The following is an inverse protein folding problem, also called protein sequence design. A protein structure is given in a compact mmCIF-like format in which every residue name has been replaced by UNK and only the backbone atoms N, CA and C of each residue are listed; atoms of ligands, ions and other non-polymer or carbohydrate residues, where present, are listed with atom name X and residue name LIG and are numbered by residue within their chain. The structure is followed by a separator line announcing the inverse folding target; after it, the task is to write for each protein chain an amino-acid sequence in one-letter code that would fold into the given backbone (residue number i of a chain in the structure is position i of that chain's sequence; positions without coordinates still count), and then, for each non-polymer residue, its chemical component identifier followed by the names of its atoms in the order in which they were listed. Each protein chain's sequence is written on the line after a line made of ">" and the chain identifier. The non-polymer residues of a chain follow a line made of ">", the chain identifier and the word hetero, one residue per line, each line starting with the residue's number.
data_IF_716065570486
#
_entry.id   IF_716065570486
#
_cell.length_a   1.000
_cell.length_b   1.000
_cell.length_c   1.000
_cell.angle_alpha   90.00
_cell.angle_beta   90.00
_cell.angle_gamma   90.00
#
_symmetry.space_group_name_H-M   'P 1'
#
loop_
_entity.id
_entity.type
_entity.pdbx_description
1 polymer ?
#
# COMPACT_ATOMS: atom_id res chain seq x y z
N UNK A 1 15.60 8.44 -47.23
CA UNK A 1 16.14 8.14 -45.70
C UNK A 1 15.63 8.38 -44.48
N UNK A 2 15.34 7.45 -43.99
CA UNK A 2 15.15 7.91 -42.47
C UNK A 2 16.11 8.26 -41.55
N UNK A 3 16.38 9.31 -41.24
CA UNK A 3 16.57 9.67 -40.48
C UNK A 3 16.80 9.26 -39.10
N UNK A 4 18.17 9.04 -39.06
CA UNK A 4 18.10 8.24 -37.50
C UNK A 4 18.18 9.01 -36.31
N UNK A 5 17.44 8.92 -35.14
CA UNK A 5 16.98 9.45 -34.14
C UNK A 5 18.06 9.87 -33.53
N UNK A 6 18.22 11.03 -33.01
CA UNK A 6 19.80 11.34 -31.72
C UNK A 6 19.69 10.98 -30.43
N UNK A 7 20.65 10.68 -30.09
CA UNK A 7 20.75 10.21 -28.71
C UNK A 7 19.99 10.40 -27.62
N UNK A 8 19.67 12.31 -27.44
CA UNK A 8 18.50 12.72 -26.59
C UNK A 8 17.06 11.90 -27.38
N UNK A 9 16.61 11.72 -28.23
CA UNK A 9 15.50 11.28 -28.82
C UNK A 9 15.22 9.41 -28.11
N UNK A 10 16.22 8.74 -28.59
CA UNK A 10 15.86 7.59 -27.99
C UNK A 10 16.37 7.50 -26.68
N UNK A 11 16.69 8.27 -25.77
CA UNK A 11 16.98 8.10 -24.54
C UNK A 11 15.32 8.39 -24.03
N UNK A 12 14.83 9.79 -24.46
CA UNK A 12 13.24 10.04 -24.06
C UNK A 12 12.56 9.11 -24.74
N UNK A 13 12.51 8.48 -25.71
CA UNK A 13 11.57 7.25 -25.86
C UNK A 13 11.70 6.25 -24.95
N UNK A 14 13.41 5.45 -24.63
CA UNK A 14 13.46 4.59 -23.60
C UNK A 14 12.88 4.97 -22.50
N UNK A 15 12.55 6.29 -21.99
CA UNK A 15 12.69 6.78 -20.33
C UNK A 15 10.49 6.67 -20.89
N UNK A 16 10.08 7.15 -21.82
CA UNK A 16 8.56 7.03 -22.06
C UNK A 16 8.19 5.80 -21.94
N UNK A 17 8.91 4.39 -22.86
CA UNK A 17 8.59 3.12 -22.17
C UNK A 17 8.22 2.76 -21.14
N UNK A 18 9.59 3.26 -20.09
CA UNK A 18 9.95 2.23 -18.95
C UNK A 18 8.97 3.12 -18.11
N UNK A 19 8.42 4.15 -18.06
CA UNK A 19 7.26 4.69 -17.87
C UNK A 19 5.83 3.85 -18.05
N UNK A 20 5.49 3.71 -19.20
CA UNK A 20 4.51 3.20 -19.44
C UNK A 20 4.45 1.95 -19.11
N UNK A 21 5.64 0.59 -18.66
CA UNK A 21 5.46 -0.32 -18.41
C UNK A 21 5.47 -0.76 -16.74
N UNK A 22 6.15 0.67 -16.42
CA UNK A 22 5.71 0.81 -14.75
C UNK A 22 3.76 1.24 -14.30
N UNK A 23 3.31 1.99 -15.07
CA UNK A 23 2.22 2.22 -14.94
C UNK A 23 1.46 1.30 -15.43
N UNK A 24 2.02 0.39 -16.22
CA UNK A 24 1.25 -0.80 -16.24
C UNK A 24 1.37 -2.00 -15.39
N UNK A 25 2.62 -2.30 -14.93
CA UNK A 25 2.66 -3.01 -13.67
C UNK A 25 2.09 -2.46 -12.54
N UNK A 26 1.44 -0.83 -12.21
CA UNK A 26 0.95 -0.61 -10.66
C UNK A 26 -0.24 -1.18 -11.10
N UNK A 27 -0.85 -0.57 -12.37
CA UNK A 27 -2.35 -0.74 -12.77
C UNK A 27 -2.42 -2.50 -12.62
N UNK A 28 -1.48 -3.27 -12.63
CA UNK A 28 -1.72 -4.89 -12.81
C UNK A 28 -2.26 -5.13 -11.06
N UNK A 29 -1.26 -4.26 -10.02
CA UNK A 29 -1.14 -4.67 -8.28
C UNK A 29 -2.08 -3.65 -7.75
N UNK A 30 -2.54 -2.96 -8.62
CA UNK A 30 -4.00 -2.15 -7.77
C UNK A 30 -5.22 -3.15 -7.32
N UNK A 31 -5.92 -4.15 -8.22
CA UNK A 31 -6.32 -4.80 -7.62
C UNK A 31 -6.93 -5.84 -6.42
N UNK A 32 -5.45 -6.37 -6.60
CA UNK A 32 -5.04 -6.97 -5.29
C UNK A 32 -5.16 -6.39 -4.08
N UNK A 33 -4.55 -5.16 -3.95
CA UNK A 33 -3.99 -3.96 -2.81
C UNK A 33 -5.76 -3.27 -2.47
N UNK A 34 -6.37 -3.07 -3.48
CA UNK A 34 -8.08 -3.24 -2.81
C UNK A 34 -8.82 -4.41 -2.61
N UNK A 35 -8.84 -5.45 -3.27
CA UNK A 35 -9.32 -6.66 -2.48
C UNK A 35 -8.78 -7.22 -1.70
N UNK A 36 -7.43 -6.62 -1.05
CA UNK A 36 -7.36 -6.77 0.72
C UNK A 36 -7.26 -6.11 1.46
N UNK A 37 -8.11 -4.06 1.28
CA UNK A 37 -8.55 -3.49 2.03
C UNK A 37 -10.31 -3.52 2.08
N UNK A 38 -10.32 -4.29 1.31
CA UNK A 38 -12.56 -4.30 0.76
C UNK A 38 -12.55 -6.33 1.70
N UNK A 39 -11.77 -6.92 2.10
CA UNK A 39 -11.79 -7.84 2.94
C UNK A 39 -11.65 -7.48 4.26
N UNK A 40 -10.77 -6.98 4.69
CA UNK A 40 -10.19 -6.44 5.98
C UNK A 40 -11.18 -5.16 6.56
N UNK A 41 -11.78 -4.38 5.19
CA UNK A 41 -12.99 -3.37 5.83
C UNK A 41 -14.33 -4.14 6.26
N UNK A 42 -14.35 -4.95 5.25
CA UNK A 42 -16.11 -5.71 4.62
C UNK A 42 -16.34 -6.20 6.37
N UNK A 43 -17.92 -6.53 6.17
CA UNK A 43 -18.35 -7.11 7.79
C UNK A 43 -17.93 -7.69 7.47
N UNK A 44 -17.34 -8.97 7.25
CA UNK A 44 -17.20 -10.32 7.87
C UNK A 44 -15.56 -10.12 8.36
N UNK A 45 -14.35 -9.47 8.01
CA UNK A 45 -13.20 -8.84 8.12
C UNK A 45 -13.56 -8.33 9.45
N UNK A 46 -14.36 -7.47 9.77
CA UNK A 46 -14.95 -6.49 10.92
C UNK A 46 -15.26 -7.60 11.79
N UNK A 47 -16.12 -8.36 11.57
CA UNK A 47 -16.84 -9.21 12.51
C UNK A 47 -15.61 -10.18 13.21
N UNK A 48 -14.72 -11.22 12.16
CA UNK A 48 -13.36 -11.57 12.60
C UNK A 48 -13.18 -10.67 13.73
N UNK A 49 -12.58 -9.93 13.21
CA UNK A 49 -11.54 -8.55 14.43
C UNK A 49 -12.10 -8.56 15.90
N UNK A 50 -13.19 -8.12 15.45
CA UNK A 50 -14.23 -7.97 16.75
C UNK A 50 -14.22 -9.35 17.63
N UNK A 51 -14.40 -10.16 17.37
CA UNK A 51 -14.23 -12.22 18.15
C UNK A 51 -13.19 -12.19 18.29
N UNK A 52 -11.69 -11.88 17.82
CA UNK A 52 -10.54 -11.74 17.99
C UNK A 52 -10.29 -11.30 19.18
N UNK A 53 -10.50 -9.90 19.06
CA UNK A 53 -10.46 -8.44 20.65
C UNK A 53 -11.48 -9.06 21.74
N UNK A 54 -12.42 -9.76 21.24
CA UNK A 54 -13.58 -10.13 22.57
C UNK A 54 -12.30 -11.55 23.35
N UNK A 55 -12.39 -12.35 22.26
CA UNK A 55 -11.57 -13.67 22.46
C UNK A 55 -10.09 -13.09 23.53
N UNK A 56 -9.50 -12.46 23.19
CA UNK A 56 -8.08 -11.57 23.65
C UNK A 56 -8.71 -11.19 25.36
N UNK A 57 -9.58 -10.19 25.04
CA UNK A 57 -9.97 -10.19 26.78
C UNK A 57 -10.84 -10.83 27.42
N UNK A 58 -11.50 -12.03 27.23
CA UNK A 58 -12.00 -12.93 27.73
C UNK A 58 -11.15 -14.00 28.49
N UNK A 59 -9.86 -13.91 27.72
CA UNK A 59 -8.60 -14.97 28.42
C UNK A 59 -7.83 -14.22 29.64
N UNK A 60 -8.21 -14.74 31.11
CA UNK A 60 -7.59 -14.19 32.22
C UNK A 60 -6.18 -14.61 32.25
N UNK A 61 -5.63 -15.75 31.64
CA UNK A 61 -4.70 -16.19 31.21
C UNK A 61 -3.54 -15.93 30.61
N UNK A 62 -3.04 -14.85 30.61
CA UNK A 62 -0.96 -14.60 30.39
C UNK A 62 -0.71 -16.16 30.75
N UNK A 63 -0.76 -17.55 30.63
CA UNK A 63 0.23 -18.20 30.65
C UNK A 63 1.31 -17.81 30.42
N UNK A 64 1.94 -17.58 30.81
CA UNK A 64 3.88 -16.80 31.22
C UNK A 64 4.21 -17.88 31.41
N UNK A 65 4.70 -18.86 30.43
CA UNK A 65 4.94 -20.44 30.25
C UNK A 65 6.55 -19.43 31.01
N UNK A 66 7.39 -20.03 31.39
CA UNK A 66 8.60 -19.47 32.15
C UNK A 66 9.62 -19.01 30.84
N UNK A 67 10.40 -18.16 30.83
CA UNK A 67 11.05 -17.14 30.30
C UNK A 67 12.15 -18.36 29.70
N UNK A 68 12.22 -18.44 28.52
CA UNK A 68 13.53 -19.83 27.75
C UNK A 68 13.03 -20.65 27.04
N UNK A 69 11.49 -21.12 26.49
CA UNK A 69 11.31 -22.34 25.88
C UNK A 69 11.19 -22.05 24.63
N UNK A 70 11.97 -21.83 23.54
CA UNK A 70 11.13 -21.40 21.98
C UNK A 70 10.38 -21.96 21.38
N UNK A 71 9.55 -21.34 21.07
CA UNK A 71 8.33 -21.72 19.91
C UNK A 71 6.78 -21.93 21.22
N UNK A 72 6.96 -21.88 21.84
CA UNK A 72 5.75 -21.87 23.14
C UNK A 72 4.72 -20.24 23.37
N UNK A 73 4.43 -19.94 22.34
CA UNK A 73 3.73 -18.62 22.98
C UNK A 73 2.52 -18.91 23.50
N UNK A 74 2.11 -17.72 24.40
CA UNK A 74 0.96 -18.25 25.15
C UNK A 74 -0.41 -17.52 24.05
N UNK A 75 -1.59 -18.49 24.71
CA UNK A 75 -2.82 -18.49 23.42
C UNK A 75 -3.46 -16.86 23.42
N UNK A 76 -3.13 -16.11 24.57
CA UNK A 76 -3.60 -14.59 24.78
C UNK A 76 -2.50 -13.87 23.74
N UNK A 77 -0.96 -14.04 23.89
CA UNK A 77 0.25 -13.47 22.71
C UNK A 77 -0.03 -13.96 21.42
N UNK A 78 -0.95 -15.32 21.09
CA UNK A 78 -0.89 -15.68 19.83
C UNK A 78 -1.93 -14.49 19.08
N UNK A 79 -2.90 -14.77 19.46
CA UNK A 79 -4.38 -14.13 19.39
C UNK A 79 -3.82 -12.25 19.14
N UNK A 80 -3.68 -11.68 20.24
CA UNK A 80 -3.04 -10.40 20.42
C UNK A 80 -1.80 -10.17 19.04
N UNK A 81 -1.15 -11.38 18.79
CA UNK A 81 -0.33 -11.08 17.46
C UNK A 81 -1.11 -11.08 16.25
N UNK A 82 -2.22 -11.72 16.10
CA UNK A 82 -2.95 -11.92 15.12
C UNK A 82 -3.61 -10.78 15.22
N UNK A 83 -4.53 -10.05 16.38
CA UNK A 83 -4.63 -8.74 16.08
C UNK A 83 -4.07 -7.53 15.45
N UNK A 84 -2.83 -7.59 15.89
CA UNK A 84 -1.66 -6.36 15.51
C UNK A 84 -1.42 -6.91 13.69
N UNK A 85 -1.53 -7.77 13.55
CA UNK A 85 -1.37 -8.49 11.88
C UNK A 85 -2.30 -7.83 11.02
N UNK A 86 -3.51 -8.03 11.73
CA UNK A 86 -4.77 -8.14 10.99
C UNK A 86 -4.77 -6.21 10.82
N UNK A 87 -4.57 -5.57 11.95
CA UNK A 87 -4.76 -4.46 11.77
C UNK A 87 -3.42 -3.54 10.93
N UNK A 88 -2.16 -4.35 11.12
CA UNK A 88 -1.33 -3.93 10.50
C UNK A 88 -1.51 -4.09 9.11
N UNK A 89 -2.18 -5.07 8.71
CA UNK A 89 -1.99 -5.65 7.04
C UNK A 89 -3.02 -4.55 6.26
N UNK A 90 -4.41 -4.08 7.16
CA UNK A 90 -4.83 -3.20 7.09
C UNK A 90 -4.49 -1.57 6.14
N UNK A 91 -3.57 -1.22 7.20
CA UNK A 91 -2.52 -0.19 7.11
C UNK A 91 -1.52 -0.49 6.30
N UNK A 92 -1.31 -1.43 5.70
CA UNK A 92 -0.34 -1.81 4.80
C UNK A 92 -1.10 -2.11 3.41
N UNK A 93 -2.24 -2.40 3.51
CA UNK A 93 -2.69 -2.25 2.23
C UNK A 93 -3.46 -1.10 1.43
N UNK A 94 -3.87 0.05 2.81
CA UNK A 94 -4.36 1.15 2.31
C UNK A 94 -3.45 1.65 1.63
N UNK A 95 -1.81 1.83 2.68
CA UNK A 95 -0.59 2.71 2.23
C UNK A 95 -0.41 1.82 0.19
N UNK A 96 -0.52 0.46 0.43
CA UNK A 96 0.11 0.21 -1.31
C UNK A 96 -1.23 0.34 -1.88
N UNK A 97 -2.58 1.05 -1.98
CA UNK A 97 -3.56 1.20 -2.89
C UNK A 97 -3.10 3.11 -2.72
N UNK A 98 -2.49 3.74 -2.10
CA UNK A 98 -1.95 5.01 -2.41
C UNK A 98 -0.53 5.09 -3.23
N UNK A 99 0.34 4.28 -2.98
CA UNK A 99 1.11 4.34 -3.60
C UNK A 99 1.02 3.65 -5.15
N UNK A 100 -0.06 3.08 -5.34
CA UNK A 100 -0.38 2.38 -6.60
C UNK A 100 -1.30 3.46 -8.03
N UNK A 101 -2.31 4.50 -6.87
CA UNK A 101 -3.26 4.82 -7.59
C UNK A 101 -1.96 5.56 -8.70
N UNK A 102 -2.51 5.97 -9.77
CA UNK A 102 -2.31 7.16 -10.72
C UNK A 102 -1.76 8.48 -9.99
N UNK A 103 -0.76 9.09 -10.24
CA UNK A 103 -0.45 10.07 -9.73
C UNK A 103 -1.59 10.99 -10.34
N UNK A 104 -2.06 12.29 -10.07
CA UNK A 104 -2.98 12.99 -10.97
C UNK A 104 -2.38 14.01 -12.01
N UNK A 105 -2.93 14.06 -13.27
CA UNK A 105 -2.17 14.69 -14.34
C UNK A 105 -1.58 15.96 -13.95
N UNK A 106 -0.38 15.67 -14.23
CA UNK A 106 0.49 17.66 -13.68
C UNK A 106 -0.74 18.96 -14.57
N UNK A 107 -1.20 19.45 -13.66
CA UNK A 107 -1.94 20.71 -14.36
C UNK A 107 -0.70 21.44 -15.14
N UNK A 108 -0.65 20.89 -16.60
CA UNK A 108 -0.54 22.05 -17.17
C UNK A 108 -1.02 23.60 -17.68
N UNK A 109 -1.04 24.10 -16.52
CA UNK A 109 -1.29 25.22 -16.12
C UNK A 109 -1.12 26.30 -15.37
N UNK A 110 0.30 26.44 -14.79
CA UNK A 110 0.75 27.25 -14.29
C UNK A 110 0.75 28.18 -15.40
N UNK A 111 0.08 29.67 -15.74
CA UNK A 111 0.60 30.57 -16.90
C UNK A 111 1.84 31.05 -16.49
N UNK A 112 2.39 31.38 -17.16
CA UNK A 112 4.05 31.88 -16.93
C UNK A 112 3.61 33.26 -16.20
N UNK A 113 4.52 33.83 -15.00
CA UNK A 113 4.52 35.12 -14.59
C UNK A 113 4.39 35.88 -15.28
N UNK A 114 3.53 36.65 -16.33
CA UNK A 114 3.94 38.41 -16.53
C UNK A 114 4.30 39.20 -15.89
N UNK A 115 6.01 39.46 -16.23
CA UNK A 115 6.75 39.91 -15.59
C UNK A 115 5.57 41.18 -16.27
N UNK A 116 5.60 42.50 -15.51
CA UNK A 116 4.78 43.72 -16.19
C UNK A 116 5.93 44.64 -16.45
N UNK A 117 5.65 44.93 -17.82
CA UNK A 117 6.69 46.03 -18.21
C UNK A 117 6.57 47.47 -17.40
N UNK A 118 7.35 48.01 -17.29
CA UNK A 118 7.65 49.09 -16.06
C UNK A 118 7.46 49.75 -17.38
N UNK A 119 6.46 51.08 -16.81
CA UNK A 119 5.81 52.47 -17.38
C UNK A 119 6.88 53.57 -16.83
#
# INVERSE_FOLDING_TARGET
>A
MATEKTDAEKLAEAEAMMAEAAALAKAACLPSAQAAVDLLTGTKGQAFLALLKAAVEAIADNLARPLGQPGAEGTKQMLQRIVASFEGGLTAAQTRVAALQPAPPADDAQPAPVTPAEA
#
